data_IF_990407424016
#
_entry.id   IF_990407424016
#
_cell.length_a   1.000
_cell.length_b   1.000
_cell.length_c   1.000
_cell.angle_alpha   90.00
_cell.angle_beta   90.00
_cell.angle_gamma   90.00
#
_symmetry.space_group_name_H-M   'P 1'
#
loop_
_entity.id
_entity.type
_entity.pdbx_description
1 polymer ?
#
# COMPACT_ATOMS: atom_id res chain seq x y z
N UNK A 1 -13.51 21.68 -3.11
CA UNK A 1 -12.55 21.32 -2.67
C UNK A 1 -12.57 19.80 -2.31
N UNK A 2 -11.85 18.79 -2.37
CA UNK A 2 -11.84 17.43 -2.44
C UNK A 2 -11.42 17.66 -1.15
N UNK A 3 -11.77 16.85 0.02
CA UNK A 3 -11.23 16.19 1.34
C UNK A 3 -10.30 15.64 1.00
N UNK A 4 -8.78 15.80 1.47
CA UNK A 4 -7.67 14.72 1.07
C UNK A 4 -7.97 13.79 2.07
N UNK A 5 -8.38 12.64 2.60
CA UNK A 5 -8.41 12.17 3.67
C UNK A 5 -6.48 11.52 4.00
N UNK A 6 -5.64 12.32 4.88
CA UNK A 6 -4.66 11.94 4.83
C UNK A 6 -4.75 10.65 5.90
N UNK A 7 -5.21 9.37 5.07
CA UNK A 7 -5.21 8.25 5.43
C UNK A 7 -3.35 8.10 5.94
N UNK A 8 -3.07 7.16 6.98
CA UNK A 8 -1.87 6.57 6.95
C UNK A 8 -1.84 4.96 6.64
N UNK A 9 -0.61 4.46 6.24
CA UNK A 9 -0.38 3.27 5.71
C UNK A 9 -1.28 2.16 6.51
N UNK A 10 -1.22 2.67 7.77
CA UNK A 10 -1.47 1.14 8.97
C UNK A 10 -3.15 1.28 8.45
N UNK A 11 -3.68 2.43 8.44
CA UNK A 11 -5.46 2.82 8.64
C UNK A 11 -5.98 2.41 7.04
N UNK A 12 -5.10 2.86 5.45
CA UNK A 12 -5.51 1.76 4.84
C UNK A 12 -5.04 0.57 4.53
N UNK A 13 -4.30 0.12 5.18
CA UNK A 13 -4.72 -1.83 5.34
C UNK A 13 -5.47 -2.15 5.95
N UNK A 14 -6.04 -1.50 7.53
CA UNK A 14 -6.78 -1.87 8.07
C UNK A 14 -8.37 -1.47 7.69
N UNK A 15 -8.05 -0.70 6.40
CA UNK A 15 -9.44 -0.10 5.57
C UNK A 15 -9.67 -1.48 4.48
N UNK A 16 -8.47 -1.88 3.85
CA UNK A 16 -8.52 -2.74 3.14
C UNK A 16 -9.03 -4.11 3.35
N UNK A 17 -8.20 -4.56 4.46
CA UNK A 17 -9.18 -6.10 5.26
C UNK A 17 -10.61 -5.60 5.70
N UNK A 18 -10.91 -4.46 6.00
CA UNK A 18 -12.38 -5.00 5.95
C UNK A 18 -13.03 -4.71 4.77
N UNK A 19 -12.40 -3.85 3.94
CA UNK A 19 -13.44 -4.23 2.43
C UNK A 19 -13.46 -5.75 2.26
N UNK A 20 -12.20 -6.37 2.41
CA UNK A 20 -12.26 -7.79 1.90
C UNK A 20 -13.01 -8.45 2.51
N UNK A 21 -13.20 -8.26 4.02
CA UNK A 21 -14.40 -9.17 5.20
C UNK A 21 -15.79 -8.73 4.51
N UNK A 22 -15.98 -7.46 4.01
CA UNK A 22 -17.42 -7.39 3.76
C UNK A 22 -17.50 -8.09 2.01
N UNK A 23 -16.54 -7.59 1.49
CA UNK A 23 -16.74 -8.50 0.31
C UNK A 23 -17.44 -10.00 -0.07
N UNK A 24 -16.65 -10.72 1.09
CA UNK A 24 -16.76 -12.11 1.47
C UNK A 24 -18.30 -12.11 2.01
N UNK A 25 -19.04 -11.43 2.44
CA UNK A 25 -20.30 -11.52 3.04
C UNK A 25 -21.66 -11.82 2.02
N UNK A 26 -22.52 -12.57 1.93
CA UNK A 26 -23.45 -13.37 1.49
C UNK A 26 -24.50 -12.22 0.96
N UNK A 27 -24.54 -11.09 1.79
CA UNK A 27 -25.78 -9.90 1.83
C UNK A 27 -25.10 -8.82 1.11
N UNK A 28 -23.95 -9.12 0.20
CA UNK A 28 -23.62 -7.30 -0.36
C UNK A 28 -24.91 -7.15 -1.79
N UNK A 29 -25.53 -6.13 -2.03
CA UNK A 29 -25.56 -5.96 -3.26
C UNK A 29 -24.98 -5.57 -4.37
N UNK A 30 -25.11 -5.86 -5.42
CA UNK A 30 -23.92 -5.35 -6.77
C UNK A 30 -23.52 -4.18 -7.03
N UNK A 31 -24.05 -3.28 -6.58
CA UNK A 31 -23.54 -1.69 -6.26
C UNK A 31 -22.96 -1.49 -5.14
N UNK A 32 -23.54 -2.24 -4.06
CA UNK A 32 -22.25 -1.88 -2.88
C UNK A 32 -21.24 -2.74 -3.60
N UNK A 33 -20.81 -4.27 -3.91
CA UNK A 33 -19.58 -4.48 -4.14
C UNK A 33 -19.31 -3.86 -5.40
N UNK A 34 -19.49 -3.34 -6.11
CA UNK A 34 -18.78 -2.66 -7.08
C UNK A 34 -18.11 -1.23 -6.46
N UNK A 35 -18.93 -0.92 -5.68
CA UNK A 35 -18.02 0.45 -4.90
C UNK A 35 -16.71 0.01 -3.98
N UNK A 36 -17.05 -0.98 -2.89
CA UNK A 36 -15.86 -1.39 -2.43
C UNK A 36 -15.09 -1.77 -2.76
N UNK A 37 -14.94 -2.51 -4.38
CA UNK A 37 -14.38 -3.14 -5.20
C UNK A 37 -13.14 -1.84 -5.26
N UNK A 38 -13.88 -1.00 -5.81
CA UNK A 38 -13.59 0.12 -6.49
C UNK A 38 -12.48 0.94 -5.11
N UNK A 39 -13.14 1.40 -4.35
CA UNK A 39 -12.28 1.14 -3.38
C UNK A 39 -11.01 0.87 -2.66
N UNK A 40 -10.95 -0.62 -2.72
CA UNK A 40 -10.07 -1.92 -2.75
C UNK A 40 -9.02 -1.09 -3.57
N UNK A 41 -9.14 -1.12 -4.69
CA UNK A 41 -7.85 -0.92 -5.78
C UNK A 41 -7.23 0.43 -5.44
N UNK A 42 -7.86 1.40 -4.94
CA UNK A 42 -7.60 2.90 -4.81
C UNK A 42 -6.25 2.61 -3.43
N UNK A 43 -7.22 2.05 -2.54
CA UNK A 43 -5.93 1.34 -1.56
C UNK A 43 -5.61 0.79 -1.74
N UNK A 44 -5.33 -0.57 -2.13
CA UNK A 44 -4.12 -1.44 -2.87
C UNK A 44 -3.39 -0.72 -3.71
N UNK A 45 -3.05 0.35 -4.57
CA UNK A 45 -2.31 1.36 -5.07
C UNK A 45 -1.45 2.10 -4.50
N UNK A 46 -2.53 2.63 -3.33
CA UNK A 46 -1.76 3.91 -2.02
C UNK A 46 -1.09 3.10 -1.64
N UNK A 47 -1.26 1.68 -1.17
CA UNK A 47 -0.10 0.72 -0.27
C UNK A 47 1.19 0.60 -0.69
N UNK A 48 0.87 -0.07 -2.00
CA UNK A 48 2.10 -0.32 -3.15
C UNK A 48 2.84 0.90 -3.16
N UNK A 49 2.66 2.28 -3.44
CA UNK A 49 3.21 3.03 -3.70
C UNK A 49 4.22 3.44 -2.41
N UNK A 50 3.05 3.34 -1.11
CA UNK A 50 4.11 3.72 -0.12
C UNK A 50 5.22 2.80 0.87
N UNK A 51 4.98 1.34 0.12
CA UNK A 51 5.75 0.75 0.05
C UNK A 51 6.99 0.66 -0.62
N UNK A 52 6.84 1.02 -1.67
CA UNK A 52 8.11 1.31 -2.65
C UNK A 52 8.96 3.17 -2.42
N UNK A 53 7.91 3.33 -1.91
CA UNK A 53 8.64 5.40 -1.37
C UNK A 53 9.65 4.46 -0.26
N UNK A 54 9.27 3.60 0.87
CA UNK A 54 10.00 2.95 2.19
C UNK A 54 10.88 2.76 1.35
N UNK A 55 10.74 1.79 0.69
CA UNK A 55 11.89 0.59 -0.25
C UNK A 55 13.01 1.97 -0.63
N UNK A 56 12.69 2.63 -1.26
CA UNK A 56 13.50 4.28 -1.97
C UNK A 56 14.26 4.91 -0.94
N UNK A 57 13.93 4.71 0.04
CA UNK A 57 14.32 5.77 1.77
C UNK A 57 15.41 4.62 2.04
N UNK A 58 15.19 3.65 2.37
CA UNK A 58 16.05 2.46 3.05
C UNK A 58 17.42 2.16 2.04
N UNK A 59 16.96 2.12 0.21
CA UNK A 59 18.25 2.43 -0.42
C UNK A 59 19.15 3.55 -0.32
N UNK A 60 18.48 4.65 -0.38
CA UNK A 60 19.22 5.88 -0.26
C UNK A 60 19.95 6.17 1.15
N UNK A 61 19.55 5.76 1.72
CA UNK A 61 20.82 5.45 3.08
C UNK A 61 21.79 4.77 3.40
N UNK A 62 21.50 3.00 2.47
CA UNK A 62 22.80 2.41 2.47
C UNK A 62 23.61 2.78 1.58
N UNK A 63 23.66 3.62 0.90
CA UNK A 63 24.21 4.43 -0.04
C UNK A 63 25.30 5.90 0.68
N UNK A 64 25.13 5.84 1.52
CA UNK A 64 25.47 6.97 2.48
C UNK A 64 27.16 6.21 3.78
N UNK A 65 27.72 6.40 3.00
CA UNK A 65 28.89 5.63 3.81
C UNK A 65 29.97 5.64 3.44
N UNK A 66 30.03 4.97 2.23
CA UNK A 66 31.67 5.05 0.83
C UNK A 66 31.47 6.11 -0.25
N UNK A 67 30.58 6.63 -0.45
CA UNK A 67 30.39 7.12 -1.51
C UNK A 67 30.43 6.54 -3.33
N UNK A 68 30.62 5.42 -3.08
CA UNK A 68 30.48 4.61 -4.22
C UNK A 68 28.87 3.92 -4.41
N UNK A 69 28.52 4.48 -5.69
CA UNK A 69 26.91 3.88 -6.45
C UNK A 69 27.06 2.30 -6.50
N UNK A 70 26.77 1.46 -5.70
CA UNK A 70 26.28 0.05 -6.05
C UNK A 70 24.29 0.24 -6.26
N UNK A 71 24.04 -0.30 -7.54
CA UNK A 71 22.75 -0.63 -7.73
C UNK A 71 22.72 -2.03 -6.98
N UNK A 72 22.23 -2.40 -5.78
CA UNK A 72 21.83 -3.76 -5.17
C UNK A 72 20.55 -3.16 -5.49
N UNK A 73 19.28 -4.56 -5.77
CA UNK A 73 17.86 -4.40 -5.48
C UNK A 73 17.87 -4.76 -4.17
N UNK A 74 17.39 -4.43 -3.39
CA UNK A 74 17.08 -4.48 -1.93
C UNK A 74 16.26 -5.67 -1.74
N UNK A 75 16.90 -6.76 -1.71
CA UNK A 75 16.20 -8.31 -1.93
C UNK A 75 16.09 -8.58 -0.42
N UNK A 76 14.56 -8.86 -0.24
CA UNK A 76 14.21 -9.47 1.05
C UNK A 76 14.17 -10.88 0.91
N UNK A 77 15.84 -11.73 0.69
CA UNK A 77 15.69 -12.65 0.94
C UNK A 77 15.60 -13.11 2.12
N UNK A 78 14.10 -13.61 3.09
CA UNK A 78 13.75 -14.30 3.96
C UNK A 78 15.14 -15.20 4.44
N UNK A 79 16.19 -15.19 5.22
CA UNK A 79 16.68 -16.37 6.13
C UNK A 79 15.91 -17.05 6.91
#
# INVERSE_FOLDING_TARGET
>A
MKEQLNLNFEEAIKRLEEIVKKLESDNLSLDESLKLFKEGIELSDYCNRKLDEAERQINIVLKGSNGELIETEFNFEEE
#
